data_IF_323772963105
#
_entry.id   IF_323772963105
#
_cell.length_a   1.000
_cell.length_b   1.000
_cell.length_c   1.000
_cell.angle_alpha   90.00
_cell.angle_beta   90.00
_cell.angle_gamma   90.00
#
_symmetry.space_group_name_H-M   'P 1'
#
loop_
_entity.id
_entity.type
_entity.pdbx_description
1 polymer ?
#
# COMPACT_ATOMS: atom_id res chain seq x y z
N UNK A 1 -7.78 -2.34 3.12
CA UNK A 1 -6.38 -2.35 2.97
C UNK A 1 -6.00 -1.79 2.03
N UNK A 2 -6.85 -2.01 0.45
CA UNK A 2 -7.26 -1.94 -0.53
C UNK A 2 -7.39 -0.08 -1.07
N UNK A 3 -7.75 0.32 -0.36
CA UNK A 3 -8.07 2.06 -0.01
C UNK A 3 -9.33 1.78 -1.52
N UNK A 4 -10.43 1.26 -1.80
CA UNK A 4 -10.98 1.03 -2.59
C UNK A 4 -12.50 2.32 -2.52
N UNK A 5 -12.83 2.44 -1.25
CA UNK A 5 -13.76 3.48 -1.00
C UNK A 5 -12.96 4.96 -1.67
N UNK A 6 -11.67 5.08 -1.47
CA UNK A 6 -10.91 6.74 -1.75
C UNK A 6 -10.59 6.45 -3.43
N UNK A 7 -10.57 5.01 -4.14
CA UNK A 7 -10.54 4.99 -5.26
C UNK A 7 -12.04 5.56 -5.97
N UNK A 8 -12.76 4.95 -6.08
CA UNK A 8 -14.16 5.41 -6.00
C UNK A 8 -14.54 7.15 -6.08
N UNK A 9 -14.03 7.60 -5.03
CA UNK A 9 -13.90 8.72 -4.80
C UNK A 9 -12.75 9.92 -5.66
N UNK A 10 -12.27 9.17 -6.04
CA UNK A 10 -11.23 10.08 -6.84
C UNK A 10 -11.68 9.82 -7.98
N UNK A 11 -12.01 8.65 -8.85
CA UNK A 11 -12.65 8.25 -9.81
C UNK A 11 -14.54 9.30 -10.06
N UNK A 12 -14.63 9.31 -8.87
CA UNK A 12 -16.29 10.34 -9.28
C UNK A 12 -15.42 11.79 -9.44
N UNK A 13 -14.86 12.42 -8.18
CA UNK A 13 -14.40 13.43 -8.49
C UNK A 13 -13.69 14.03 -9.88
N UNK A 14 -12.64 13.10 -10.75
CA UNK A 14 -11.94 13.40 -12.15
C UNK A 14 -13.33 13.19 -13.17
N UNK A 15 -14.46 12.05 -12.96
CA UNK A 15 -15.64 12.16 -13.70
C UNK A 15 -16.10 13.07 -14.26
N UNK A 16 -17.03 13.94 -12.79
CA UNK A 16 -17.87 15.23 -12.44
C UNK A 16 -17.09 16.10 -13.19
N UNK A 17 -15.54 16.13 -13.07
CA UNK A 17 -15.03 17.16 -13.46
C UNK A 17 -15.22 17.37 -15.07
N UNK A 18 -14.81 16.16 -15.50
CA UNK A 18 -15.40 15.79 -16.77
C UNK A 18 -16.93 16.65 -18.00
N UNK A 19 -17.23 15.52 -16.89
CA UNK A 19 -19.12 15.39 -17.25
C UNK A 19 -19.76 16.51 -17.21
N UNK A 20 -19.04 17.35 -16.13
CA UNK A 20 -19.42 19.06 -16.22
C UNK A 20 -18.51 20.10 -16.59
N UNK A 21 -17.51 19.79 -17.20
CA UNK A 21 -16.87 20.44 -17.92
C UNK A 21 -16.48 22.00 -17.10
N UNK A 22 -15.50 21.44 -15.60
CA UNK A 22 -15.29 22.18 -15.06
C UNK A 22 -14.50 22.80 -14.68
N UNK A 23 -13.58 22.34 -15.53
CA UNK A 23 -11.66 22.28 -15.49
C UNK A 23 -10.90 22.68 -14.32
N UNK A 24 -11.54 22.09 -13.21
CA UNK A 24 -10.16 21.75 -12.02
C UNK A 24 -9.70 20.80 -12.84
N UNK A 25 -8.28 21.60 -12.49
CA UNK A 25 -6.47 21.15 -12.33
C UNK A 25 -6.47 19.54 -11.08
N UNK A 26 -5.50 19.49 -11.76
CA UNK A 26 -5.63 17.83 -10.99
C UNK A 26 -4.97 18.14 -9.23
N UNK A 27 -4.13 19.25 -9.13
CA UNK A 27 -4.32 20.04 -7.64
C UNK A 27 -5.34 20.82 -6.88
N UNK A 28 -6.41 20.86 -7.65
CA UNK A 28 -7.61 21.37 -7.01
C UNK A 28 -8.79 20.35 -6.92
N UNK A 29 -9.09 19.01 -7.78
CA UNK A 29 -9.18 18.01 -7.57
C UNK A 29 -8.31 17.22 -6.07
N UNK A 30 -7.04 17.02 -6.41
CA UNK A 30 -6.47 16.97 -5.23
C UNK A 30 -6.65 17.34 -3.69
N UNK A 31 -7.46 18.84 -3.30
CA UNK A 31 -7.13 19.48 -2.61
C UNK A 31 -8.84 19.34 -1.93
N UNK A 32 -9.68 18.92 -3.29
CA UNK A 32 -11.25 18.23 -2.78
C UNK A 32 -11.20 17.38 -2.59
N UNK A 33 -10.43 16.53 -3.19
CA UNK A 33 -10.30 14.94 -2.41
C UNK A 33 -10.08 14.67 -1.45
N UNK A 34 -9.19 15.83 -0.32
CA UNK A 34 -8.63 15.61 0.38
C UNK A 34 -9.47 15.85 1.73
N UNK A 35 -10.82 16.61 1.07
CA UNK A 35 -11.67 16.80 2.38
C UNK A 35 -12.61 15.75 2.32
N UNK A 36 -12.43 14.74 1.53
CA UNK A 36 -13.37 13.19 1.61
C UNK A 36 -12.59 12.34 2.13
N UNK A 37 -10.87 12.07 2.22
CA UNK A 37 -10.55 11.05 2.89
C UNK A 37 -8.80 11.36 2.65
N UNK A 38 -8.11 11.30 2.86
CA UNK A 38 -6.81 10.76 3.05
C UNK A 38 -6.17 10.49 2.17
N UNK A 39 -6.31 9.51 1.62
CA UNK A 39 -5.77 8.88 0.06
C UNK A 39 -6.28 9.52 -0.83
N UNK A 40 -7.30 10.07 -0.79
CA UNK A 40 -8.25 10.59 -2.03
C UNK A 40 -7.51 11.49 -3.25
N UNK A 41 -6.37 11.98 -2.65
CA UNK A 41 -5.34 12.94 -3.56
C UNK A 41 -4.64 12.23 -4.32
N UNK A 42 -4.26 10.62 -3.73
CA UNK A 42 -3.16 9.95 -4.33
C UNK A 42 -4.03 9.47 -5.56
N UNK A 43 -5.18 8.90 -5.35
CA UNK A 43 -6.27 8.08 -6.30
C UNK A 43 -6.56 9.41 -7.42
N UNK A 44 -6.39 10.50 -7.05
CA UNK A 44 -6.89 11.64 -8.14
C UNK A 44 -5.26 11.87 -9.22
N UNK A 45 -3.93 11.49 -8.54
CA UNK A 45 -3.16 11.94 -9.48
C UNK A 45 -2.44 10.83 -10.02
N UNK A 46 -2.68 9.63 -9.23
CA UNK A 46 -2.34 8.58 -9.51
C UNK A 46 -0.86 8.22 -9.69
N UNK A 47 -0.34 7.07 -10.54
CA UNK A 47 1.24 6.99 -10.78
C UNK A 47 1.58 5.66 -9.10
N UNK A 48 2.75 6.65 -9.39
CA UNK A 48 4.17 5.91 -8.04
C UNK A 48 4.06 7.04 -7.18
N UNK A 49 3.79 7.44 -5.87
CA UNK A 49 4.50 8.73 -5.01
C UNK A 49 4.57 8.21 -4.07
N UNK A 50 5.45 9.19 -3.21
CA UNK A 50 5.79 8.96 -1.73
C UNK A 50 5.02 9.97 -1.12
N UNK A 51 3.71 9.56 -0.33
CA UNK A 51 3.10 10.06 0.21
C UNK A 51 3.65 10.68 2.35
N UNK A 52 3.38 11.69 2.47
CA UNK A 52 4.17 12.38 3.58
C UNK A 52 2.65 12.70 4.03
N UNK A 53 3.21 13.53 5.52
CA UNK A 53 1.41 14.50 6.26
C UNK A 53 0.73 13.42 6.94
N UNK A 54 -0.79 13.53 6.78
CA UNK A 54 -1.65 12.66 6.71
C UNK A 54 -1.97 11.67 5.15
N UNK A 55 -1.27 12.27 4.47
CA UNK A 55 -1.37 11.22 2.91
C UNK A 55 -1.28 12.11 1.71
N UNK A 56 -1.66 13.62 1.94
CA UNK A 56 -1.84 14.83 1.10
C UNK A 56 -0.52 15.34 0.58
N UNK A 57 0.65 15.21 1.03
CA UNK A 57 1.57 15.71 0.42
C UNK A 57 2.60 14.27 0.06
N UNK A 58 2.15 14.62 -1.83
CA UNK A 58 2.33 13.77 -2.89
C UNK A 58 3.82 14.35 -3.45
N UNK A 59 4.15 13.32 -3.54
CA UNK A 59 6.00 13.84 -4.17
C UNK A 59 5.75 12.43 -4.96
N UNK A 60 5.99 12.57 -6.49
CA UNK A 60 5.43 11.73 -7.40
C UNK A 60 7.16 10.72 -8.02
N UNK A 61 7.24 9.80 -8.39
CA UNK A 61 8.33 8.68 -8.08
C UNK A 61 8.51 8.61 -9.73
N UNK A 62 9.37 8.56 -10.60
CA UNK A 62 9.43 7.73 -11.60
C UNK A 62 10.81 7.82 -12.42
N UNK A 63 11.20 6.87 -12.90
CA UNK A 63 10.41 6.16 -13.43
C UNK A 63 10.39 4.53 -12.08
N UNK A 64 8.65 3.86 -12.56
CA UNK A 64 8.28 2.61 -11.48
C UNK A 64 9.42 1.31 -11.99
N UNK A 65 9.64 1.12 -11.30
CA UNK A 65 10.05 -0.68 -11.86
C UNK A 65 9.07 -1.34 -12.09
N UNK A 66 9.46 -2.54 -12.94
CA UNK A 66 9.11 -3.17 -13.28
C UNK A 66 8.85 -4.24 -12.33
N UNK A 67 7.47 -4.79 -11.86
CA UNK A 67 7.70 -5.47 -10.89
C UNK A 67 6.13 -6.49 -10.33
N UNK A 68 5.79 -7.62 -10.04
CA UNK A 68 4.83 -8.50 -9.50
C UNK A 68 3.98 -8.45 -8.83
N UNK A 69 2.80 -8.56 -8.22
CA UNK A 69 2.61 -8.52 -6.74
C UNK A 69 1.36 -9.42 -6.78
N UNK A 70 1.10 -10.85 -5.94
CA UNK A 70 0.32 -11.39 -5.35
C UNK A 70 -0.51 -10.94 -4.64
N UNK A 71 -1.68 -10.42 -4.62
CA UNK A 71 -2.55 -9.86 -3.58
C UNK A 71 -3.50 -11.26 -2.94
N UNK A 72 -3.26 -11.44 -1.73
CA UNK A 72 -4.20 -12.21 -0.65
C UNK A 72 -4.71 -11.62 0.37
N UNK A 73 -6.18 -11.91 0.84
CA UNK A 73 -7.20 -11.47 1.81
C UNK A 73 -7.39 -12.75 2.52
N UNK A 74 -6.22 -13.11 3.61
CA UNK A 74 -6.47 -14.21 4.16
C UNK A 74 -7.87 -14.51 5.41
N UNK A 75 -8.22 -13.29 5.72
CA UNK A 75 -8.99 -13.08 7.03
C UNK A 75 -10.26 -11.77 6.23
N UNK A 76 -11.19 -11.99 7.24
CA UNK A 76 -11.86 -10.66 7.12
C UNK A 76 -11.42 -9.48 7.42
N UNK A 77 -11.72 -8.39 6.99
CA UNK A 77 -11.43 -7.33 7.15
C UNK A 77 -11.14 -6.45 8.37
N UNK A 78 -10.11 -5.70 8.80
CA UNK A 78 -9.90 -5.11 9.79
C UNK A 78 -10.58 -3.47 10.05
N UNK A 79 -10.60 -2.96 10.93
CA UNK A 79 -11.35 -1.87 11.22
C UNK A 79 -9.93 -1.32 11.52
N UNK A 80 -10.25 -0.11 10.49
CA UNK A 80 -9.25 0.70 10.66
C UNK A 80 -8.62 1.80 11.77
N UNK A 81 -9.53 1.90 12.23
CA UNK A 81 -9.76 2.78 13.98
C UNK A 81 -9.40 2.00 14.55
N UNK A 82 -9.49 0.79 14.86
CA UNK A 82 -8.92 -0.26 15.45
C UNK A 82 -7.83 -0.60 15.75
N UNK A 83 -7.12 -0.68 14.36
CA UNK A 83 -5.19 -0.92 14.39
C UNK A 83 -4.44 0.21 14.61
N UNK A 84 -5.56 1.62 14.47
CA UNK A 84 -4.02 2.78 14.92
C UNK A 84 -4.46 2.82 16.42
N UNK A 85 -5.46 2.88 16.78
CA UNK A 85 -5.94 2.77 18.69
C UNK A 85 -5.33 2.11 19.20
N UNK A 86 -4.66 0.92 18.81
CA UNK A 86 -4.16 -0.36 19.32
C UNK A 86 -2.55 -0.06 19.06
N UNK A 87 -2.54 0.12 17.96
CA UNK A 87 -0.88 1.30 16.93
C UNK A 87 -0.20 2.13 18.73
N UNK A 88 -1.44 2.94 18.57
CA UNK A 88 -0.68 3.75 19.48
C UNK A 88 -0.88 3.98 21.23
N UNK A 89 -0.94 2.83 21.74
CA UNK A 89 -0.56 1.72 22.86
C UNK A 89 0.83 1.38 22.74
N UNK A 90 1.01 1.15 21.49
CA UNK A 90 2.61 0.15 21.35
C UNK A 90 3.36 0.83 21.62
N UNK A 91 4.80 0.53 22.32
CA UNK A 91 5.72 1.16 22.58
C UNK A 91 6.53 1.38 21.48
N UNK A 92 6.75 2.83 21.35
CA UNK A 92 7.73 3.51 19.50
C UNK A 92 9.06 3.31 20.17
N UNK A 93 9.84 2.13 21.24
CA UNK A 93 10.87 1.56 21.17
C UNK A 93 10.79 0.28 20.48
N UNK A 94 10.02 -0.20 20.86
CA UNK A 94 9.49 -1.80 19.56
C UNK A 94 9.23 -1.86 17.97
N UNK A 95 9.03 0.03 17.74
CA UNK A 95 8.60 -0.35 16.16
C UNK A 95 10.08 -0.30 15.63
N UNK A 96 10.24 -1.23 14.08
CA UNK A 96 11.53 -0.49 13.51
C UNK A 96 10.93 0.78 12.51
N UNK A 97 11.50 1.28 12.61
CA UNK A 97 11.55 2.43 11.27
C UNK A 97 11.52 2.28 10.39
N UNK A 98 10.23 2.65 9.29
CA UNK A 98 10.26 2.69 7.66
C UNK A 98 11.79 3.32 7.39
N UNK A 99 12.28 2.68 6.47
CA UNK A 99 13.18 3.19 5.99
C UNK A 99 13.02 4.05 4.47
N UNK A 100 11.90 4.97 4.57
CA UNK A 100 11.51 5.23 2.96
C UNK A 100 12.33 5.83 2.25
N UNK A 101 13.47 6.56 2.67
CA UNK A 101 14.45 7.14 1.37
C UNK A 101 14.78 5.56 0.59
N UNK A 102 15.25 4.88 1.54
CA UNK A 102 15.88 3.78 0.72
C UNK A 102 14.98 3.14 -0.17
N UNK A 103 14.24 2.91 0.85
CA UNK A 103 13.00 2.39 -0.38
C UNK A 103 12.31 2.98 -1.54
N UNK A 104 12.27 4.47 -1.61
CA UNK A 104 12.52 5.31 -2.54
C UNK A 104 14.02 5.30 -3.47
N UNK A 105 14.97 4.86 -3.49
CA UNK A 105 16.35 5.23 -3.91
C UNK A 105 16.06 3.73 -4.68
N UNK A 106 16.00 2.43 -3.90
CA UNK A 106 15.77 1.01 -4.29
C UNK A 106 14.86 1.22 -5.38
N UNK A 107 13.55 1.45 -5.34
CA UNK A 107 12.54 2.06 -6.58
C UNK A 107 12.87 2.77 -7.83
N UNK A 108 13.81 4.27 -7.66
CA UNK A 108 14.48 4.79 -8.51
C UNK A 108 15.32 4.06 -9.40
N UNK A 109 15.93 2.92 -8.52
CA UNK A 109 17.16 2.35 -9.53
C UNK A 109 16.79 1.10 -10.03
N UNK A 110 15.38 0.81 -9.22
CA UNK A 110 14.59 -0.87 -10.66
C UNK A 110 15.45 -2.03 -9.25
N UNK A 111 16.07 -1.27 -8.09
CA UNK A 111 16.83 -2.54 -7.26
C UNK A 111 15.60 -3.48 -6.94
N UNK A 112 14.73 -4.40 -7.47
CA UNK A 112 13.57 -5.29 -6.31
C UNK A 112 14.14 -5.75 -5.11
N UNK A 113 15.76 -6.31 -5.03
CA UNK A 113 16.30 -7.25 -3.67
C UNK A 113 16.20 -5.60 -2.57
N UNK A 114 16.97 -4.48 -2.86
CA UNK A 114 17.25 -3.52 -2.37
C UNK A 114 15.85 -3.04 -1.74
N UNK A 115 14.20 -2.98 -2.63
CA UNK A 115 13.15 -2.67 -2.05
C UNK A 115 12.87 -3.47 -1.02
N UNK A 116 12.66 -5.03 -1.26
CA UNK A 116 12.24 -5.95 -0.55
C UNK A 116 12.96 -5.84 0.96
N UNK A 117 14.07 -5.11 0.87
CA UNK A 117 14.73 -5.25 2.20
C UNK A 117 14.43 -3.70 3.16
N UNK A 118 13.97 -3.10 2.19
CA UNK A 118 13.54 -1.41 2.84
C UNK A 118 12.16 -1.55 3.24
N UNK A 119 10.95 -2.56 2.66
CA UNK A 119 9.90 -2.52 2.92
C UNK A 119 9.61 -2.64 4.58
N UNK A 120 8.53 -1.97 4.88
CA UNK A 120 7.93 -2.38 6.11
C UNK A 120 6.61 -1.45 6.21
N UNK A 121 6.19 -2.04 6.94
CA UNK A 121 5.03 -1.78 7.55
C UNK A 121 4.11 -1.38 8.70
N UNK A 122 4.29 -0.12 10.11
CA UNK A 122 4.60 -0.55 11.14
C UNK A 122 3.08 -0.81 11.97
N UNK A 123 2.07 -1.30 11.32
CA UNK A 123 0.70 -1.77 12.07
C UNK A 123 0.95 -2.83 11.63
N UNK A 124 1.98 -3.62 10.61
CA UNK A 124 1.71 -4.73 10.43
C UNK A 124 1.67 -6.31 11.83
N UNK A 125 2.76 -5.91 12.72
CA UNK A 125 2.41 -6.62 13.85
C UNK A 125 1.55 -6.66 14.92
N UNK A 126 0.79 -5.42 14.64
CA UNK A 126 -0.54 -5.07 15.56
C UNK A 126 -1.82 -5.81 14.96
N UNK A 127 -1.54 -5.62 14.00
CA UNK A 127 -2.80 -6.61 13.18
C UNK A 127 -2.86 -7.60 13.10
N UNK A 128 -1.73 -8.91 13.12
CA UNK A 128 -1.36 -10.03 13.15
C UNK A 128 -1.28 -10.65 14.77
N UNK A 129 -1.42 -9.80 15.42
CA UNK A 129 -1.79 -9.79 16.89
C UNK A 129 -3.03 -9.99 17.12
N UNK A 130 -3.98 -9.39 16.28
CA UNK A 130 -5.73 -9.23 16.10
C UNK A 130 -5.72 -10.82 15.24
N UNK A 131 -5.06 -11.21 13.94
CA UNK A 131 -5.60 -12.08 12.70
C UNK A 131 -4.40 -12.70 12.57
N UNK A 132 -3.81 -13.66 13.52
CA UNK A 132 -3.05 -14.81 13.75
C UNK A 132 -2.58 -15.49 11.80
N UNK A 133 -4.20 -15.27 11.04
CA UNK A 133 -3.81 -15.66 9.70
C UNK A 133 -3.22 -14.76 8.91
N UNK A 134 -2.77 -13.34 9.05
CA UNK A 134 -2.12 -12.33 8.49
C UNK A 134 -0.23 -12.87 8.18
N UNK A 135 -0.11 -13.39 9.51
CA UNK A 135 1.43 -13.96 10.17
C UNK A 135 1.46 -15.50 8.81
N UNK A 136 0.80 -16.15 8.65
CA UNK A 136 0.85 -16.97 7.86
C UNK A 136 0.50 -16.78 6.68
N UNK A 137 0.04 -16.27 6.13
CA UNK A 137 -0.12 -15.76 4.80
C UNK A 137 1.53 -14.95 4.43
N UNK A 138 1.61 -13.85 5.05
CA UNK A 138 3.26 -13.81 5.11
C UNK A 138 4.07 -14.35 4.84
N UNK A 139 4.32 -15.59 5.72
CA UNK A 139 5.12 -16.82 5.68
C UNK A 139 4.95 -17.47 4.49
N UNK A 140 3.76 -17.72 4.22
CA UNK A 140 3.43 -18.34 3.01
C UNK A 140 3.63 -17.72 1.70
N UNK A 141 3.37 -16.47 1.27
CA UNK A 141 4.26 -15.66 0.01
C UNK A 141 5.47 -15.96 -0.03
N UNK A 142 5.87 -16.04 1.37
CA UNK A 142 7.72 -15.93 1.00
C UNK A 142 8.28 -17.18 0.72
N UNK A 143 7.46 -18.38 1.63
CA UNK A 143 8.10 -19.87 0.46
C UNK A 143 7.29 -20.18 -0.45
N UNK A 144 6.72 -18.89 -1.32
CA UNK A 144 6.48 -19.44 -2.96
C UNK A 144 7.22 -18.53 -2.82
N UNK A 145 8.40 -17.89 -3.05
CA UNK A 145 8.65 -16.87 -3.50
C UNK A 145 9.24 -15.66 -3.43
N UNK A 146 8.29 -14.67 -2.81
CA UNK A 146 8.33 -13.57 -3.10
C UNK A 146 9.69 -12.67 -2.51
N UNK A 147 9.97 -11.73 -3.01
CA UNK A 147 11.45 -11.39 -2.14
C UNK A 147 11.15 -10.32 -1.43
N UNK A 148 9.78 -10.37 -0.71
CA UNK A 148 8.97 -9.99 0.38
C UNK A 148 7.57 -10.00 0.56
N UNK A 149 7.00 -10.34 1.24
CA UNK A 149 5.73 -10.36 1.47
C UNK A 149 5.26 -9.13 2.56
N UNK A 150 4.49 -8.35 2.69
CA UNK A 150 3.99 -7.28 3.28
C UNK A 150 2.40 -7.13 3.27
N UNK A 151 2.07 -6.85 4.42
CA UNK A 151 0.34 -6.10 4.78
C UNK A 151 0.19 -4.81 3.83
N UNK A 152 -0.97 -4.63 3.35
CA UNK A 152 -1.14 -3.35 3.01
C UNK A 152 -2.34 -2.39 3.52
N UNK A 153 -1.70 -1.46 4.21
CA UNK A 153 -2.37 -0.31 5.38
C UNK A 153 -2.62 -0.70 6.40
N UNK A 154 -3.77 -0.92 6.76
CA UNK A 154 -4.42 -1.70 8.38
C UNK A 154 -4.49 -2.92 8.00
N UNK A 155 -4.46 -3.41 7.01
CA UNK A 155 -4.77 -5.06 6.36
C UNK A 155 -6.42 -5.19 6.21
N UNK A 156 -6.92 -6.28 5.85
CA UNK A 156 -6.30 -7.64 6.17
C UNK A 156 -5.81 -8.07 4.81
N UNK A 157 -5.31 -7.27 3.84
CA UNK A 157 -5.05 -7.68 2.63
C UNK A 157 -3.24 -7.63 3.00
N UNK A 158 -2.70 -8.72 2.30
CA UNK A 158 -1.28 -9.12 1.99
C UNK A 158 -0.78 -9.02 0.57
N UNK A 159 0.64 -8.72 0.29
CA UNK A 159 0.95 -8.90 -0.58
C UNK A 159 2.46 -9.40 -0.84
N UNK A 160 2.69 -10.42 -1.83
CA UNK A 160 3.87 -10.91 -1.97
C UNK A 160 4.87 -10.37 -3.33
N UNK A 161 5.98 -9.33 -3.27
CA UNK A 161 6.59 -8.89 -4.32
C UNK A 161 7.64 -9.82 -5.01
N UNK A 162 7.53 -9.91 -6.02
CA UNK A 162 7.73 -11.46 -7.01
C UNK A 162 8.72 -10.09 -8.26
N UNK A 163 9.61 -10.70 -8.97
CA UNK A 163 11.03 -10.35 -9.92
C UNK A 163 10.14 -10.41 -11.39
N UNK A 164 9.51 -11.55 -11.33
CA UNK A 164 9.17 -11.76 -12.36
C UNK A 164 7.56 -12.24 -12.61
N UNK A 165 6.89 -12.36 -13.69
CA UNK A 165 5.84 -12.68 -14.04
C UNK A 165 5.11 -14.18 -13.33
N UNK A 166 6.32 -15.14 -14.23
CA UNK A 166 6.34 -16.57 -13.93
C UNK A 166 6.07 -16.95 -12.25
N UNK A 167 7.43 -16.15 -11.43
CA UNK A 167 7.11 -16.39 -10.53
C UNK A 167 6.11 -16.23 -9.44
N UNK A 168 5.27 -15.24 -9.86
CA UNK A 168 3.93 -14.40 -9.16
C UNK A 168 2.98 -15.60 -9.57
N UNK A 169 2.63 -16.16 -10.92
CA UNK A 169 2.02 -17.02 -11.56
C UNK A 169 2.38 -18.21 -10.60
N UNK A 170 3.40 -18.73 -10.39
CA UNK A 170 3.99 -19.80 -9.68
C UNK A 170 3.37 -20.24 -8.02
N UNK A 171 3.55 -19.05 -7.35
CA UNK A 171 2.98 -18.80 -5.98
C UNK A 171 1.54 -18.47 -6.20
N UNK A 172 0.94 -17.78 -7.14
CA UNK A 172 -0.60 -17.87 -7.08
C UNK A 172 -1.46 -19.39 -7.49
N UNK A 173 -1.04 -19.86 -7.88
CA UNK A 173 -1.41 -21.55 -7.93
C UNK A 173 -0.89 -22.35 -7.25
N UNK A 174 0.04 -21.93 -6.20
CA UNK A 174 0.48 -22.63 -4.77
C UNK A 174 -0.41 -22.04 -3.72
N UNK A 175 -0.88 -21.09 -3.63
CA UNK A 175 -2.30 -20.74 -2.39
C UNK A 175 -3.42 -21.04 -2.13
N UNK A 176 -3.88 -22.48 -2.46
CA UNK A 176 -4.77 -23.30 -2.05
C UNK A 176 -4.96 -23.45 -1.15
#
# INVERSE_FOLDING_TARGET
GMGGGSADAGAALIGLNRLWNLNFSTAELERIGLTVGADVPFLVRGGLCRAEGVGEQLTSLTPAPKCWLVLWQPCDGLSTGEIFTAFDTTSAETLARPQTLRAQEALLAGDLPALAASMNNVLEGVSAAKRPQLERALHRLEELGALRAMMTGSGSVVYGLFGSEGAANAALSGLD
#
